data_IF_311606719007
#
_entry.id   IF_311606719007
#
_cell.length_a   1.000
_cell.length_b   1.000
_cell.length_c   1.000
_cell.angle_alpha   90.00
_cell.angle_beta   90.00
_cell.angle_gamma   90.00
#
_symmetry.space_group_name_H-M   'P 1'
#
loop_
_entity.id
_entity.type
_entity.pdbx_description
1 polymer ?
#
# COMPACT_ATOMS: atom_id res chain seq x y z
N UNK A 1 -24.75 -42.32 33.92
CA UNK A 1 -22.96 -42.68 34.59
C UNK A 1 -22.56 -44.00 34.29
N UNK A 2 -21.88 -43.71 33.16
CA UNK A 2 -21.15 -45.34 32.86
C UNK A 2 -19.66 -45.87 33.65
N UNK A 3 -20.69 -47.07 34.18
CA UNK A 3 -19.52 -47.92 35.20
C UNK A 3 -18.69 -48.81 34.52
N UNK A 4 -17.11 -48.42 34.42
CA UNK A 4 -15.98 -48.61 34.38
C UNK A 4 -15.55 -50.16 35.23
N UNK A 5 -15.31 -51.23 34.53
CA UNK A 5 -14.47 -52.58 34.98
C UNK A 5 -13.07 -52.20 34.65
N UNK A 6 -12.39 -51.81 35.72
CA UNK A 6 -10.45 -52.36 35.58
C UNK A 6 -10.40 -53.10 36.73
N UNK A 7 -9.85 -54.63 36.59
CA UNK A 7 -8.97 -55.22 37.33
C UNK A 7 -9.94 -55.53 38.70
N UNK A 8 -11.47 -55.84 38.79
CA UNK A 8 -12.14 -56.06 40.14
C UNK A 8 -12.53 -54.62 40.38
N UNK A 9 -11.97 -53.31 40.12
CA UNK A 9 -12.52 -52.74 40.59
C UNK A 9 -13.59 -51.66 39.95
N UNK A 10 -14.46 -51.42 40.88
CA UNK A 10 -15.52 -50.22 40.31
C UNK A 10 -15.38 -48.94 40.53
N UNK A 11 -15.41 -47.96 39.48
CA UNK A 11 -15.16 -46.76 40.04
C UNK A 11 -16.47 -45.80 39.45
N UNK A 12 -16.70 -44.58 39.92
CA UNK A 12 -17.33 -44.03 39.73
C UNK A 12 -17.33 -42.93 38.88
N UNK A 13 -17.87 -41.88 37.88
CA UNK A 13 -17.62 -40.93 36.56
C UNK A 13 -16.84 -40.10 36.84
N UNK A 14 -15.46 -40.25 37.49
CA UNK A 14 -14.03 -39.48 37.92
C UNK A 14 -13.79 -38.09 36.95
N UNK A 15 -14.67 -37.57 36.79
CA UNK A 15 -14.88 -36.04 35.68
C UNK A 15 -15.45 -35.20 36.57
N UNK A 16 -14.18 -34.10 36.87
CA UNK A 16 -15.23 -32.98 37.72
C UNK A 16 -14.35 -32.09 37.13
N UNK A 17 -14.63 -30.74 37.97
CA UNK A 17 -14.69 -29.30 37.29
C UNK A 17 -12.96 -29.21 38.27
N UNK A 18 -12.22 -28.07 37.78
CA UNK A 18 -10.97 -27.07 38.56
C UNK A 18 -11.93 -26.89 39.54
N UNK A 19 -10.72 -26.85 40.67
CA UNK A 19 -11.67 -26.33 41.97
C UNK A 19 -12.77 -26.96 42.28
N UNK A 20 -13.23 -28.03 41.89
CA UNK A 20 -14.50 -28.82 42.67
C UNK A 20 -14.11 -29.49 43.61
N UNK A 21 -14.86 -28.96 44.66
CA UNK A 21 -14.83 -29.79 46.13
C UNK A 21 -15.22 -30.97 46.64
N UNK A 22 -16.64 -31.10 45.58
CA UNK A 22 -17.90 -31.93 46.33
C UNK A 22 -17.75 -33.07 45.43
N UNK A 23 -17.24 -33.42 44.70
CA UNK A 23 -17.27 -35.12 43.65
C UNK A 23 -15.92 -35.49 43.82
N UNK A 24 -16.16 -36.75 44.94
CA UNK A 24 -14.82 -37.58 44.69
C UNK A 24 -14.85 -38.24 43.64
N UNK A 25 -13.41 -39.10 43.97
CA UNK A 25 -13.17 -40.39 42.78
C UNK A 25 -13.52 -41.41 43.95
N UNK A 26 -14.32 -42.39 43.58
CA UNK A 26 -14.83 -43.01 44.60
C UNK A 26 -14.30 -44.79 43.81
N UNK A 27 -13.68 -45.40 44.35
CA UNK A 27 -12.80 -46.94 44.12
C UNK A 27 -13.38 -47.58 45.53
N UNK A 28 -14.53 -48.86 44.40
CA UNK A 28 -14.25 -50.23 45.14
C UNK A 28 -14.34 -51.63 44.16
N UNK A 29 -13.50 -51.65 45.01
CA UNK A 29 -12.65 -53.07 44.79
C UNK A 29 -13.81 -54.28 45.04
N UNK A 30 -13.70 -55.09 44.57
CA UNK A 30 -14.31 -56.49 44.49
C UNK A 30 -13.35 -57.78 44.33
N UNK A 31 -13.78 -58.75 44.80
CA UNK A 31 -12.99 -60.36 44.45
C UNK A 31 -12.91 -60.42 43.46
N UNK A 32 -12.66 -61.76 43.36
CA UNK A 32 -13.02 -62.31 41.52
C UNK A 32 -14.46 -62.67 41.16
N UNK A 33 -15.35 -63.40 42.17
CA UNK A 33 -16.53 -63.28 42.11
C UNK A 33 -17.27 -62.01 42.02
N UNK A 34 -16.75 -60.83 42.07
CA UNK A 34 -17.58 -59.28 41.73
C UNK A 34 -18.40 -58.93 43.36
N UNK A 35 -17.92 -59.90 44.28
CA UNK A 35 -18.20 -58.97 45.25
C UNK A 35 -17.30 -57.85 45.90
N UNK A 36 -17.91 -56.94 46.82
CA UNK A 36 -17.00 -56.00 47.32
C UNK A 36 -16.58 -56.54 48.69
N UNK A 37 -14.86 -55.85 48.13
CA UNK A 37 -13.96 -56.32 49.24
C UNK A 37 -14.26 -55.05 49.92
N UNK A 38 -13.48 -55.34 51.35
CA UNK A 38 -13.59 -54.13 52.39
C UNK A 38 -12.01 -54.04 52.74
N UNK A 39 -11.91 -52.20 52.43
CA UNK A 39 -10.26 -51.91 52.81
C UNK A 39 -9.82 -52.44 53.99
N UNK A 40 -8.67 -52.59 54.32
CA UNK A 40 -8.65 -52.61 55.75
C UNK A 40 -8.21 -51.56 56.48
N UNK A 41 -9.31 -50.99 57.50
CA UNK A 41 -8.87 -49.56 58.09
C UNK A 41 -7.73 -49.23 58.78
N UNK A 42 -7.09 -50.49 59.10
CA UNK A 42 -5.82 -50.38 59.89
C UNK A 42 -4.69 -50.43 58.87
N UNK A 43 -4.70 -50.39 57.69
CA UNK A 43 -3.91 -50.06 56.72
C UNK A 43 -3.74 -48.67 56.01
N UNK A 44 -2.85 -48.11 55.74
CA UNK A 44 -2.25 -46.84 55.36
C UNK A 44 -2.41 -47.02 53.39
N UNK A 45 -3.43 -46.17 53.27
CA UNK A 45 -3.60 -46.66 52.00
C UNK A 45 -3.55 -44.65 51.42
N UNK A 46 -2.84 -44.64 50.39
CA UNK A 46 -2.56 -43.73 49.77
C UNK A 46 -2.62 -43.52 48.45
N UNK A 47 -3.43 -42.60 47.86
CA UNK A 47 -3.51 -42.45 46.08
C UNK A 47 -1.97 -41.72 45.73
N UNK A 48 -1.13 -42.90 44.44
CA UNK A 48 -0.17 -42.13 43.62
C UNK A 48 -0.80 -41.54 42.62
N UNK A 49 -0.41 -40.16 42.37
CA UNK A 49 -0.93 -39.47 40.83
C UNK A 49 -0.26 -39.24 40.07
N UNK A 50 -0.14 -39.26 38.52
CA UNK A 50 0.45 -39.05 37.57
C UNK A 50 -0.07 -38.16 36.47
N UNK A 51 0.64 -37.47 35.67
CA UNK A 51 -0.07 -36.54 34.60
C UNK A 51 0.00 -37.91 33.29
N UNK A 52 0.19 -38.80 33.57
CA UNK A 52 0.17 -39.87 32.10
C UNK A 52 1.82 -40.18 32.01
N UNK A 53 2.82 -38.63 32.08
CA UNK A 53 4.18 -38.49 31.64
C UNK A 53 5.36 -38.48 33.21
N UNK A 54 4.96 -37.37 34.30
CA UNK A 54 5.42 -37.75 35.47
C UNK A 54 4.75 -37.95 36.53
N UNK A 55 5.51 -38.51 37.56
CA UNK A 55 4.88 -38.42 39.00
C UNK A 55 4.22 -37.09 39.79
N UNK A 56 2.96 -36.78 40.28
CA UNK A 56 2.47 -35.71 40.54
C UNK A 56 2.11 -35.44 41.60
N UNK A 57 2.30 -36.42 42.47
CA UNK A 57 2.03 -36.31 44.19
C UNK A 57 1.07 -37.67 44.20
N UNK A 58 1.17 -37.56 45.70
CA UNK A 58 0.65 -38.04 46.86
C UNK A 58 -0.70 -37.67 47.57
N UNK A 59 -1.55 -38.10 47.83
CA UNK A 59 -3.07 -38.00 47.84
C UNK A 59 -3.86 -38.73 49.25
N UNK A 60 -4.22 -38.74 49.77
CA UNK A 60 -5.25 -39.15 50.94
C UNK A 60 -6.32 -39.68 50.52
N UNK A 61 -6.31 -41.06 51.26
CA UNK A 61 -7.06 -42.16 50.44
C UNK A 61 -8.55 -42.29 51.86
N UNK A 62 -9.33 -41.99 51.84
CA UNK A 62 -10.67 -42.34 53.07
C UNK A 62 -10.94 -43.68 52.98
N UNK A 63 -11.40 -44.50 53.24
CA UNK A 63 -12.12 -45.51 53.80
C UNK A 63 -13.88 -45.56 54.14
N UNK A 64 -14.49 -45.81 53.57
CA UNK A 64 -16.11 -45.52 53.52
C UNK A 64 -16.97 -46.40 52.88
N UNK A 65 -16.90 -47.58 53.96
CA UNK A 65 -17.76 -48.60 54.22
C UNK A 65 -16.78 -49.71 53.10
N UNK A 66 -17.34 -50.09 52.41
CA UNK A 66 -16.33 -50.83 51.41
C UNK A 66 -15.83 -50.57 49.67
N UNK A 67 -15.47 -48.77 50.33
CA UNK A 67 -15.13 -48.14 49.38
C UNK A 67 -14.21 -47.01 49.65
N UNK A 68 -12.79 -47.06 49.09
CA UNK A 68 -12.22 -45.79 49.10
C UNK A 68 -12.39 -44.76 48.58
N UNK A 69 -11.97 -43.43 49.16
CA UNK A 69 -12.16 -42.29 48.52
C UNK A 69 -11.63 -41.45 48.54
N UNK A 70 -11.03 -40.86 47.56
CA UNK A 70 -10.02 -40.01 47.35
C UNK A 70 -10.60 -38.36 46.78
N UNK A 71 -10.54 -37.35 47.72
CA UNK A 71 -11.32 -36.41 47.91
C UNK A 71 -10.78 -35.29 46.54
N UNK A 72 -11.99 -34.67 45.55
CA UNK A 72 -11.58 -33.90 44.82
C UNK A 72 -10.87 -32.41 45.35
N UNK A 73 -11.38 -32.55 46.51
CA UNK A 73 -10.56 -31.03 47.34
C UNK A 73 -9.10 -30.95 47.67
N UNK A 74 -8.40 -32.36 46.93
CA UNK A 74 -7.29 -32.25 47.47
C UNK A 74 -6.60 -31.91 45.70
N UNK A 75 -7.47 -31.88 44.96
CA UNK A 75 -6.91 -31.71 43.44
C UNK A 75 -6.78 -30.36 43.14
N UNK A 76 -7.29 -29.44 44.16
CA UNK A 76 -7.39 -28.16 43.85
C UNK A 76 -6.01 -27.16 43.10
N UNK A 77 -5.11 -27.99 43.73
CA UNK A 77 -4.04 -27.46 43.12
C UNK A 77 -3.16 -28.10 41.74
N UNK A 78 -3.76 -29.17 41.21
CA UNK A 78 -3.73 -29.51 39.50
C UNK A 78 -4.50 -28.96 38.83
N UNK A 79 -3.76 -28.05 37.79
CA UNK A 79 -3.97 -27.98 36.68
C UNK A 79 -4.70 -28.84 36.14
N UNK A 80 -5.98 -28.16 34.83
CA UNK A 80 -6.80 -28.83 34.12
C UNK A 80 -5.92 -29.71 33.08
N UNK A 81 -6.88 -30.95 33.59
CA UNK A 81 -5.37 -32.28 32.62
C UNK A 81 -6.43 -33.50 32.95
N UNK A 82 -5.60 -34.77 32.12
CA UNK A 82 -6.11 -35.65 31.99
C UNK A 82 -4.69 -36.26 33.48
N UNK A 83 -5.14 -37.16 33.71
CA UNK A 83 -4.44 -37.64 35.28
C UNK A 83 -4.57 -39.60 35.10
N UNK A 84 -3.86 -39.86 35.80
CA UNK A 84 -3.74 -40.97 36.34
C UNK A 84 -3.43 -41.60 37.75
N UNK A 85 -4.08 -42.48 38.57
CA UNK A 85 -3.79 -42.65 39.79
C UNK A 85 -3.60 -44.61 39.75
N UNK A 86 -2.83 -44.39 41.21
CA UNK A 86 -2.57 -46.12 41.51
C UNK A 86 -2.82 -45.59 42.83
N UNK A 87 -3.53 -46.85 43.68
CA UNK A 87 -3.97 -47.30 45.12
C UNK A 87 -2.73 -48.05 45.75
N UNK A 88 -1.86 -47.44 46.23
CA UNK A 88 -0.74 -48.12 47.47
C UNK A 88 -1.56 -48.37 48.80
N UNK A 89 -1.39 -49.52 49.03
CA UNK A 89 -1.78 -50.35 50.49
C UNK A 89 -0.59 -50.44 51.16
N UNK A 90 -0.19 -49.63 52.08
CA UNK A 90 1.11 -50.31 53.04
C UNK A 90 0.44 -50.93 54.64
N UNK A 91 0.91 -51.78 55.20
CA UNK A 91 0.69 -52.24 56.04
C UNK A 91 2.23 -53.13 56.84
N UNK A 92 2.30 -53.29 57.97
CA UNK A 92 3.19 -54.10 58.70
C UNK A 92 2.67 -55.32 58.92
N UNK A 93 3.65 -55.83 58.67
CA UNK A 93 3.21 -57.69 59.50
C UNK A 93 3.01 -57.42 60.41
N UNK A 94 2.98 -58.90 61.65
CA UNK A 94 2.70 -59.28 63.02
C UNK A 94 4.72 -59.30 63.36
N UNK A 95 5.61 -59.69 62.34
CA UNK A 95 6.62 -59.05 62.61
C UNK A 95 7.76 -58.32 62.61
N UNK A 96 7.10 -56.96 61.84
CA UNK A 96 7.49 -55.38 61.55
C UNK A 96 7.79 -55.37 60.49
N UNK A 97 7.73 -56.40 59.78
CA UNK A 97 7.99 -56.57 58.09
C UNK A 97 7.16 -55.52 57.68
N UNK A 98 7.19 -53.85 56.54
CA UNK A 98 6.66 -53.37 56.03
C UNK A 98 6.17 -54.33 54.43
N UNK A 99 4.72 -53.86 54.00
CA UNK A 99 4.40 -54.98 53.01
C UNK A 99 4.24 -53.81 51.98
N UNK A 100 3.86 -53.82 51.03
CA UNK A 100 2.97 -53.00 50.09
C UNK A 100 2.73 -53.95 48.48
N UNK A 101 1.20 -53.35 48.59
CA UNK A 101 0.28 -53.84 47.78
C UNK A 101 -0.09 -52.22 46.79
N UNK A 102 -0.29 -52.96 45.02
CA UNK A 102 -0.54 -51.37 44.71
C UNK A 102 -1.49 -51.58 43.91
N UNK A 103 -2.40 -51.02 43.39
CA UNK A 103 -3.94 -51.57 42.52
C UNK A 103 -3.60 -50.42 41.76
N UNK A 104 -4.65 -50.81 40.44
CA UNK A 104 -4.83 -51.91 39.94
C UNK A 104 -3.62 -52.76 39.70
N UNK A 105 -3.91 -54.09 39.43
CA UNK A 105 -2.54 -55.18 39.09
C UNK A 105 -2.31 -55.58 37.86
N UNK A 106 -1.24 -55.33 37.04
CA UNK A 106 -0.16 -55.15 36.26
C UNK A 106 -0.64 -54.37 35.53
N UNK A 107 -0.10 -53.02 35.25
CA UNK A 107 -0.14 -52.41 33.97
C UNK A 107 -0.93 -51.27 33.54
N UNK A 108 -1.74 -51.44 34.46
CA UNK A 108 -3.30 -50.69 34.87
C UNK A 108 -2.92 -49.58 35.49
N UNK A 109 -3.53 -48.33 35.11
CA UNK A 109 -3.81 -47.28 36.64
C UNK A 109 -5.54 -47.15 35.99
N UNK A 110 -5.95 -45.84 37.38
CA UNK A 110 -7.32 -45.58 37.27
C UNK A 110 -7.32 -44.18 36.39
N UNK A 111 -7.65 -44.00 35.16
CA UNK A 111 -7.67 -42.76 34.70
C UNK A 111 -8.73 -42.02 35.43
N UNK A 112 -8.56 -40.29 35.48
CA UNK A 112 -9.70 -39.43 35.99
C UNK A 112 -8.90 -38.45 35.09
N UNK A 113 -10.36 -37.14 34.82
CA UNK A 113 -10.21 -35.75 34.06
C UNK A 113 -10.34 -34.51 35.05
N UNK A 114 -9.48 -33.77 35.29
CA UNK A 114 -9.75 -32.47 35.70
C UNK A 114 -10.43 -31.60 34.64
N UNK A 115 -11.54 -30.98 34.48
CA UNK A 115 -12.07 -30.08 33.04
C UNK A 115 -11.96 -28.74 33.47
N UNK A 116 -11.51 -27.54 32.71
CA UNK A 116 -11.84 -26.13 32.90
C UNK A 116 -13.24 -25.85 33.38
N UNK A 117 -13.46 -24.98 34.20
CA UNK A 117 -14.56 -24.33 34.73
C UNK A 117 -14.60 -23.40 34.42
N UNK A 118 -15.53 -22.52 34.13
CA UNK A 118 -15.98 -20.97 33.44
C UNK A 118 -14.81 -19.54 33.77
N UNK A 119 -14.20 -19.67 35.12
CA UNK A 119 -13.61 -18.87 35.82
C UNK A 119 -11.85 -19.01 35.18
N UNK A 120 -11.70 -20.08 34.50
CA UNK A 120 -10.53 -20.81 34.34
C UNK A 120 -10.36 -20.37 32.92
N UNK A 121 -11.81 -20.09 31.61
CA UNK A 121 -11.48 -19.79 30.45
C UNK A 121 -11.75 -18.31 30.43
N UNK A 122 -12.25 -17.53 31.85
CA UNK A 122 -12.01 -16.01 31.99
C UNK A 122 -10.93 -15.44 31.55
N UNK A 123 -9.61 -16.01 31.95
CA UNK A 123 -8.38 -15.73 31.57
C UNK A 123 -7.81 -15.96 29.82
N UNK A 124 -8.45 -16.46 29.53
CA UNK A 124 -8.42 -16.90 27.77
C UNK A 124 -9.62 -15.74 27.15
N UNK A 125 -8.51 -14.25 27.01
CA UNK A 125 -9.27 -13.11 26.12
C UNK A 125 -10.60 -13.06 26.29
N UNK A 126 -11.55 -11.87 26.98
CA UNK A 126 -11.96 -10.33 26.25
C UNK A 126 -10.84 -9.97 26.06
N UNK A 127 -9.78 -9.84 24.89
CA UNK A 127 -9.32 -8.86 24.60
C UNK A 127 -10.36 -7.31 24.69
N UNK A 128 -10.04 -7.06 25.95
CA UNK A 128 -11.04 -5.14 25.79
C UNK A 128 -10.16 -4.43 24.69
N UNK A 129 -10.64 -3.90 24.32
CA UNK A 129 -10.37 -3.46 23.37
C UNK A 129 -9.37 -1.84 23.78
N UNK A 130 -8.56 -2.15 23.73
CA UNK A 130 -7.68 -1.20 25.03
C UNK A 130 -8.18 0.29 23.69
N UNK A 131 -8.09 1.51 24.55
CA UNK A 131 -8.24 2.35 23.82
C UNK A 131 -6.85 2.84 22.81
N UNK A 132 -5.69 2.04 22.85
CA UNK A 132 -4.80 1.81 21.58
C UNK A 132 -5.18 0.87 20.67
N UNK A 133 -5.92 0.03 20.97
CA UNK A 133 -6.13 -0.81 19.64
C UNK A 133 -7.32 -0.20 18.73
N UNK A 134 -8.18 0.74 19.42
CA UNK A 134 -9.04 1.52 18.45
C UNK A 134 -8.34 2.75 18.03
N UNK A 135 -7.22 2.99 18.72
CA UNK A 135 -6.34 4.29 17.61
C UNK A 135 -5.31 3.79 16.81
N UNK A 136 -5.36 2.15 16.73
CA UNK A 136 -4.31 1.12 15.91
C UNK A 136 -5.03 1.40 15.02
N UNK A 137 -5.92 1.00 15.39
CA UNK A 137 -7.47 0.56 14.01
C UNK A 137 -7.55 2.15 13.61
N UNK A 138 -7.63 2.99 13.78
CA UNK A 138 -8.08 4.32 13.77
C UNK A 138 -7.22 5.12 12.63
N UNK A 139 -6.01 4.84 13.19
CA UNK A 139 -4.82 5.12 12.38
C UNK A 139 -4.46 4.34 11.41
N UNK A 140 -4.43 2.81 11.33
CA UNK A 140 -4.66 1.80 10.31
C UNK A 140 -5.32 2.72 8.90
N UNK A 141 -6.40 2.62 9.74
CA UNK A 141 -7.86 2.96 8.64
C UNK A 141 -7.15 4.54 7.75
N UNK A 142 -7.24 5.66 8.84
CA UNK A 142 -6.47 6.61 7.93
C UNK A 142 -5.41 6.30 7.25
N UNK A 143 -4.51 5.96 7.61
CA UNK A 143 -3.32 5.55 6.92
C UNK A 143 -3.29 4.82 5.65
N UNK A 144 -4.45 4.31 5.27
CA UNK A 144 -4.59 3.13 4.24
C UNK A 144 -6.28 4.28 2.85
N UNK A 145 -6.70 4.87 3.89
CA UNK A 145 -7.92 5.64 3.21
C UNK A 145 -7.19 6.97 2.38
N UNK A 146 -6.86 6.45 1.45
CA UNK A 146 -6.49 8.18 0.49
C UNK A 146 -7.59 8.46 -0.26
N UNK A 147 -8.05 9.58 -0.03
CA UNK A 147 -8.15 10.64 -1.32
C UNK A 147 -7.41 11.03 -2.22
N UNK A 148 -7.01 10.90 -3.71
CA UNK A 148 -6.17 11.67 -4.05
C UNK A 148 -6.82 12.78 -5.14
N UNK A 149 -6.53 13.98 -5.23
CA UNK A 149 -7.41 14.88 -5.78
C UNK A 149 -5.87 15.93 -6.93
N UNK A 150 -6.21 16.01 -7.99
CA UNK A 150 -5.09 16.85 -8.75
C UNK A 150 -5.91 18.07 -9.08
N UNK A 151 -4.98 19.47 -8.72
CA UNK A 151 -5.56 20.47 -9.07
C UNK A 151 -4.21 21.33 -10.36
N UNK A 152 -5.37 21.88 -11.01
CA UNK A 152 -4.35 22.72 -12.09
C UNK A 152 -3.61 24.28 -11.64
N UNK A 153 -2.72 24.33 -11.53
CA UNK A 153 -2.87 25.95 -10.98
C UNK A 153 -1.71 26.45 -12.02
N UNK A 154 -1.68 28.08 -11.70
CA UNK A 154 -1.27 28.89 -12.46
C UNK A 154 0.06 28.74 -12.89
N UNK A 155 0.65 28.78 -14.45
CA UNK A 155 1.79 28.39 -15.04
C UNK A 155 3.10 28.90 -14.37
N UNK A 156 3.14 29.82 -13.49
CA UNK A 156 4.05 30.79 -12.52
C UNK A 156 4.35 29.93 -11.20
N UNK A 157 3.14 29.37 -10.74
CA UNK A 157 3.26 28.78 -9.70
C UNK A 157 4.03 27.35 -9.05
N UNK A 158 4.97 27.32 -7.96
CA UNK A 158 5.83 26.23 -7.76
C UNK A 158 4.59 24.81 -7.51
N UNK A 159 4.67 23.57 -8.31
CA UNK A 159 4.31 22.53 -7.74
C UNK A 159 4.37 22.16 -6.86
N UNK A 160 3.21 21.67 -5.65
CA UNK A 160 2.94 21.01 -4.33
C UNK A 160 2.24 20.03 -4.07
N UNK A 161 2.88 19.35 -3.19
CA UNK A 161 1.64 18.58 -2.62
C UNK A 161 1.45 19.03 -1.59
N UNK A 162 -0.27 18.76 -0.90
CA UNK A 162 -0.54 19.13 0.21
C UNK A 162 -1.30 17.87 0.63
N UNK A 163 -1.02 17.66 1.97
CA UNK A 163 -1.19 16.12 2.51
C UNK A 163 -2.30 16.75 3.66
N UNK A 164 -3.70 16.25 4.17
CA UNK A 164 -4.31 16.73 4.83
C UNK A 164 -5.29 15.47 6.11
N UNK A 165 -5.23 15.45 7.04
CA UNK A 165 -6.34 14.35 7.58
C UNK A 165 -7.35 14.79 7.61
N UNK A 166 -8.75 14.59 7.39
CA UNK A 166 -10.06 15.29 7.70
C UNK A 166 -11.27 14.34 7.65
N UNK A 167 -11.82 13.79 8.65
CA UNK A 167 -13.02 12.96 8.48
C UNK A 167 -12.30 11.35 8.49
N UNK A 168 -11.71 11.02 8.92
CA UNK A 168 -10.78 9.90 8.82
C UNK A 168 -10.37 9.54 7.58
N UNK A 169 -10.76 10.16 6.88
CA UNK A 169 -9.18 9.85 5.45
C UNK A 169 -8.31 10.96 5.39
N UNK A 170 -7.13 10.62 4.23
CA UNK A 170 -6.06 11.03 4.23
C UNK A 170 -6.24 11.46 3.11
N UNK A 171 -6.43 12.98 2.55
CA UNK A 171 -6.19 13.85 1.55
C UNK A 171 -5.17 14.34 1.01
N UNK A 172 -4.46 13.78 -0.09
CA UNK A 172 -3.44 13.86 -1.13
C UNK A 172 -3.68 15.05 -2.51
N UNK A 173 -3.52 15.69 -1.93
CA UNK A 173 -3.57 17.18 -3.21
C UNK A 173 -2.66 17.46 -3.70
N UNK A 174 -2.41 17.30 -5.36
CA UNK A 174 -1.53 17.82 -6.36
C UNK A 174 -1.81 18.72 -6.81
N UNK A 175 -0.80 20.00 -6.80
CA UNK A 175 -1.33 20.96 -7.31
C UNK A 175 0.00 21.56 -8.46
N UNK A 176 -0.63 21.04 -9.84
CA UNK A 176 -0.02 20.88 -10.98
C UNK A 176 0.29 22.00 -12.07
N UNK A 177 1.36 23.40 -12.18
CA UNK A 177 1.38 24.20 -12.84
C UNK A 177 0.57 23.82 -14.26
N UNK A 178 -0.12 24.40 -15.47
CA UNK A 178 -0.13 24.47 -16.65
C UNK A 178 0.81 24.92 -17.58
N UNK A 179 0.94 24.08 -18.43
CA UNK A 179 2.12 24.53 -19.49
C UNK A 179 1.85 25.95 -19.51
N UNK A 180 2.21 26.50 -20.14
CA UNK A 180 2.03 28.49 -20.94
C UNK A 180 1.58 28.03 -22.28
N UNK A 181 0.56 28.52 -22.22
CA UNK A 181 -0.36 28.56 -23.98
C UNK A 181 0.83 28.66 -24.82
N UNK A 182 1.16 27.88 -25.77
CA UNK A 182 1.99 27.63 -27.09
C UNK A 182 2.24 29.14 -27.98
N UNK A 183 3.06 29.66 -28.49
CA UNK A 183 2.90 31.09 -29.15
C UNK A 183 1.93 30.10 -30.45
N UNK A 184 1.05 31.18 -30.79
CA UNK A 184 0.38 30.77 -32.64
C UNK A 184 1.63 31.22 -33.76
N UNK A 185 1.64 29.32 -34.32
CA UNK A 185 2.42 29.67 -35.70
C UNK A 185 2.83 30.93 -36.71
N UNK A 186 3.79 31.25 -37.23
CA UNK A 186 3.81 32.43 -37.99
C UNK A 186 2.71 31.25 -39.03
N UNK A 187 1.93 32.62 -39.80
CA UNK A 187 1.31 32.54 -40.88
C UNK A 187 2.34 32.52 -41.91
N UNK A 188 2.43 32.30 -42.81
CA UNK A 188 3.82 31.92 -43.91
C UNK A 188 3.08 33.22 -44.80
N UNK A 189 4.18 33.84 -45.37
CA UNK A 189 3.91 34.94 -46.45
C UNK A 189 3.20 34.67 -47.36
N UNK A 190 2.34 35.93 -47.49
CA UNK A 190 1.49 35.52 -49.03
C UNK A 190 2.20 35.43 -50.16
N UNK A 191 1.71 34.18 -50.94
CA UNK A 191 2.71 34.44 -51.96
C UNK A 191 2.36 35.18 -53.05
N UNK A 192 2.87 35.90 -53.80
CA UNK A 192 3.06 36.66 -54.95
C UNK A 192 1.96 36.70 -55.48
N UNK A 193 0.63 37.97 -55.59
CA UNK A 193 -0.67 37.85 -55.76
C UNK A 193 -0.65 37.79 -57.80
N UNK A 194 -1.73 37.03 -58.42
CA UNK A 194 -1.86 36.67 -59.77
C UNK A 194 -1.50 38.56 -60.27
N UNK A 195 -0.91 38.76 -61.37
CA UNK A 195 -0.63 40.06 -61.43
C UNK A 195 -0.37 40.09 -63.15
N UNK A 196 -0.66 40.46 -64.52
CA UNK A 196 -0.39 41.22 -65.44
C UNK A 196 0.39 42.53 -65.24
N UNK A 197 1.75 41.62 -65.37
CA UNK A 197 2.61 43.34 -65.11
C UNK A 197 2.33 44.12 -66.29
N UNK A 198 2.50 43.67 -67.15
CA UNK A 198 2.50 44.81 -68.50
C UNK A 198 1.21 43.87 -69.56
N UNK A 199 0.65 44.69 -70.41
CA UNK A 199 -0.09 44.24 -71.60
C UNK A 199 0.17 45.50 -72.67
N UNK A 200 0.60 44.37 -73.99
CA UNK A 200 0.81 44.66 -75.51
C UNK A 200 0.43 44.82 -76.53
N UNK A 201 0.13 45.82 -77.22
CA UNK A 201 -0.79 45.78 -78.54
C UNK A 201 -0.49 45.00 -79.80
N UNK A 202 0.86 43.78 -79.68
CA UNK A 202 0.77 42.76 -80.23
C UNK A 202 2.27 41.83 -79.81
N UNK A 203 2.40 40.93 -79.97
CA UNK A 203 3.66 39.85 -79.70
C UNK A 203 4.58 40.77 -80.60
N UNK A 204 4.76 40.58 -81.60
CA UNK A 204 6.14 41.73 -81.53
C UNK A 204 6.12 42.93 -81.22
N UNK A 205 5.70 43.66 -80.51
CA UNK A 205 5.88 44.43 -79.64
C UNK A 205 5.94 44.00 -78.35
N UNK A 206 5.76 43.06 -77.43
CA UNK A 206 6.58 42.61 -76.42
C UNK A 206 7.34 41.54 -76.63
N UNK A 207 7.73 41.10 -77.72
CA UNK A 207 9.34 40.52 -78.16
C UNK A 207 10.39 41.60 -78.25
N UNK A 208 10.04 42.68 -78.67
CA UNK A 208 10.91 43.65 -78.65
C UNK A 208 11.27 44.06 -77.68
N UNK A 209 10.41 44.36 -76.35
CA UNK A 209 10.71 44.83 -75.24
C UNK A 209 11.42 44.16 -74.57
N UNK A 210 11.92 42.51 -74.50
CA UNK A 210 13.31 42.23 -74.43
C UNK A 210 13.07 41.75 -73.00
N UNK A 211 11.26 41.80 -71.97
CA UNK A 211 11.38 41.52 -70.85
C UNK A 211 12.39 42.64 -70.14
N UNK A 212 12.02 43.77 -70.57
CA UNK A 212 12.24 45.30 -69.83
C UNK A 212 11.22 45.82 -68.47
N UNK A 213 11.67 45.65 -67.52
CA UNK A 213 10.91 45.84 -66.45
C UNK A 213 10.08 44.05 -65.93
N UNK A 214 10.29 43.64 -66.33
CA UNK A 214 10.06 42.10 -66.02
C UNK A 214 10.80 41.27 -64.79
N UNK A 215 10.35 40.66 -64.03
CA UNK A 215 10.68 39.82 -63.32
C UNK A 215 10.65 38.41 -63.44
N UNK A 216 11.05 37.25 -63.03
CA UNK A 216 11.14 35.82 -63.39
C UNK A 216 9.62 35.58 -63.32
N UNK A 217 8.85 35.03 -63.90
CA UNK A 217 6.86 34.48 -63.40
C UNK A 217 7.06 35.48 -64.07
N UNK A 218 6.80 36.95 -64.17
CA UNK A 218 5.77 38.19 -64.48
C UNK A 218 5.05 37.50 -66.01
N UNK A 219 3.50 37.64 -65.68
CA UNK A 219 2.96 37.90 -67.11
C UNK A 219 2.85 38.71 -67.21
N UNK A 220 2.57 38.61 -68.70
CA UNK A 220 1.97 39.84 -69.96
C UNK A 220 1.09 39.22 -70.92
N UNK A 221 0.11 40.00 -71.46
CA UNK A 221 -0.86 39.66 -72.18
C UNK A 221 -0.84 40.87 -72.90
N UNK A 222 -1.46 40.46 -74.44
CA UNK A 222 -1.87 40.68 -76.07
C UNK A 222 -2.86 41.48 -75.20
N UNK A 223 -3.34 42.51 -75.46
CA UNK A 223 -4.66 43.56 -75.61
C UNK A 223 -4.74 44.29 -76.61
N UNK A 224 -5.06 43.78 -77.46
CA UNK A 224 -5.85 44.14 -79.09
C UNK A 224 -7.08 44.59 -79.40
N UNK A 225 -7.18 44.66 -80.61
CA UNK A 225 -8.79 44.64 -81.21
C UNK A 225 -9.21 43.09 -81.62
N UNK A 226 -10.83 42.95 -80.78
CA UNK A 226 -11.42 41.97 -81.11
C UNK A 226 -11.05 40.56 -82.41
N UNK A 227 -10.78 41.40 -83.53
CA UNK A 227 -9.93 40.65 -84.79
C UNK A 227 -8.97 40.08 -84.86
N UNK A 228 -7.79 40.94 -83.79
CA UNK A 228 -6.62 39.98 -83.80
C UNK A 228 -6.50 38.85 -82.88
N UNK A 229 -6.10 37.32 -83.84
CA UNK A 229 -5.84 36.52 -83.05
C UNK A 229 -5.09 36.12 -82.23
N UNK A 230 -4.22 37.21 -81.80
CA UNK A 230 -3.02 36.83 -80.80
C UNK A 230 -3.98 38.05 -79.63
N UNK A 231 -5.02 38.77 -79.65
CA UNK A 231 -5.94 39.32 -78.43
C UNK A 231 -5.99 38.24 -77.08
N UNK A 232 -5.86 38.79 -76.06
CA UNK A 232 -6.22 37.87 -75.06
C UNK A 232 -5.54 36.51 -74.56
N UNK A 233 -4.29 36.85 -75.41
CA UNK A 233 -3.07 35.50 -74.75
C UNK A 233 -2.20 36.02 -74.14
N UNK A 234 -1.67 34.70 -73.28
CA UNK A 234 -1.07 35.20 -72.08
C UNK A 234 0.21 34.56 -72.02
N UNK A 235 1.30 34.88 -71.90
CA UNK A 235 2.60 35.15 -71.75
C UNK A 235 3.46 34.85 -70.57
N UNK A 236 4.30 34.36 -69.98
CA UNK A 236 5.29 34.30 -69.02
C UNK A 236 6.19 34.66 -69.23
N UNK A 237 7.13 35.66 -68.52
CA UNK A 237 8.62 36.03 -68.52
C UNK A 237 9.55 35.33 -68.02
N UNK A 238 10.62 34.49 -68.75
CA UNK A 238 11.64 33.90 -68.21
C UNK A 238 12.99 34.48 -68.52
N UNK A 239 13.43 34.59 -66.95
CA UNK A 239 14.63 35.82 -67.22
C UNK A 239 16.13 35.17 -67.29
N UNK A 240 15.40 33.54 -67.15
CA UNK A 240 16.81 32.30 -67.74
C UNK A 240 16.85 32.12 -69.20
N UNK A 241 16.08 32.38 -70.05
CA UNK A 241 15.78 31.82 -71.21
C UNK A 241 15.66 33.25 -71.99
N UNK A 242 15.85 34.69 -71.29
CA UNK A 242 15.34 36.07 -71.93
C UNK A 242 14.23 35.68 -72.99
N UNK A 243 13.46 35.26 -72.69
CA UNK A 243 11.87 34.58 -73.75
C UNK A 243 10.90 34.66 -72.79
N UNK A 244 10.17 35.37 -73.54
CA UNK A 244 8.22 35.33 -73.36
C UNK A 244 7.54 34.05 -73.41
N UNK A 245 7.45 32.91 -73.56
CA UNK A 245 6.36 31.66 -73.04
C UNK A 245 4.92 31.83 -73.16
N UNK A 246 4.64 31.57 -74.31
CA UNK A 246 2.80 31.05 -74.42
C UNK A 246 2.94 30.13 -73.26
N UNK A 247 1.61 30.98 -72.86
CA UNK A 247 1.00 29.92 -71.48
C UNK A 247 -0.46 29.53 -72.02
N UNK A 248 -1.38 30.67 -72.19
CA UNK A 248 -2.89 30.04 -72.87
C UNK A 248 -3.47 31.15 -73.25
N UNK A 249 -4.43 31.15 -74.37
CA UNK A 249 -5.30 31.74 -74.63
C UNK A 249 -6.63 32.21 -73.41
N UNK A 250 -6.77 33.28 -73.30
CA UNK A 250 -7.74 33.51 -72.00
C UNK A 250 -8.94 34.00 -73.14
N UNK A 251 -9.04 34.17 -73.90
CA UNK A 251 -10.67 34.58 -74.88
C UNK A 251 -11.93 33.25 -74.89
N UNK A 252 -12.39 34.10 -73.60
CA UNK A 252 -13.32 33.17 -73.08
C UNK A 252 -13.00 32.50 -71.44
N UNK A 253 -12.03 32.50 -70.97
CA UNK A 253 -11.90 32.57 -69.79
C UNK A 253 -12.28 33.69 -68.56
N UNK A 254 -13.24 32.66 -67.49
CA UNK A 254 -13.82 33.67 -66.31
C UNK A 254 -12.92 32.76 -65.01
N UNK A 255 -11.89 33.54 -64.82
CA UNK A 255 -10.73 33.76 -63.88
C UNK A 255 -10.25 32.15 -63.21
N UNK A 256 -8.85 32.08 -63.80
CA UNK A 256 -7.85 31.02 -63.57
C UNK A 256 -6.92 31.44 -61.81
N UNK A 257 -7.44 30.98 -61.37
CA UNK A 257 -7.07 30.98 -59.51
C UNK A 257 -5.59 30.09 -60.08
N UNK A 258 -4.31 30.96 -59.07
CA UNK A 258 -3.24 29.89 -59.09
C UNK A 258 -3.60 28.79 -57.94
N UNK A 259 -3.08 27.61 -58.45
CA UNK A 259 -2.82 26.56 -56.91
C UNK A 259 -2.53 26.72 -55.32
N UNK A 260 -3.03 26.56 -54.80
CA UNK A 260 -2.64 26.63 -53.52
C UNK A 260 -1.03 26.38 -52.98
N UNK A 261 0.14 27.33 -52.93
CA UNK A 261 0.93 27.00 -52.72
C UNK A 261 1.23 25.57 -52.27
N UNK A 262 2.41 24.85 -51.84
CA UNK A 262 2.64 23.51 -51.16
C UNK A 262 2.69 23.93 -49.72
N UNK A 263 1.92 22.65 -48.82
CA UNK A 263 1.73 23.60 -47.51
C UNK A 263 3.11 23.06 -46.92
N UNK A 264 3.82 24.30 -46.36
CA UNK A 264 4.89 24.21 -45.45
C UNK A 264 4.81 23.08 -44.65
N UNK A 265 6.06 22.53 -44.55
CA UNK A 265 6.57 21.27 -43.73
C UNK A 265 7.98 21.97 -42.51
N UNK A 266 7.84 21.84 -41.63
CA UNK A 266 8.80 22.02 -40.56
C UNK A 266 9.40 20.80 -40.06
N UNK A 267 10.84 21.34 -40.40
CA UNK A 267 11.35 19.51 -39.90
C UNK A 267 12.61 20.20 -38.84
N UNK A 268 12.86 19.71 -37.66
CA UNK A 268 13.44 19.80 -36.43
C UNK A 268 14.84 19.21 -36.13
N UNK A 269 15.49 20.19 -37.15
CA UNK A 269 16.89 19.99 -37.31
C UNK A 269 17.84 19.82 -35.84
N UNK A 270 17.36 20.56 -34.91
CA UNK A 270 18.15 20.87 -33.55
C UNK A 270 17.43 20.81 -32.78
N UNK A 271 17.86 19.91 -31.35
CA UNK A 271 17.04 20.29 -29.93
C UNK A 271 18.12 20.28 -29.16
N UNK A 272 18.25 21.82 -28.32
CA UNK A 272 19.70 22.29 -27.28
C UNK A 272 19.08 22.56 -26.07
N UNK A 273 19.82 22.00 -25.37
CA UNK A 273 19.69 22.31 -23.69
C UNK A 273 19.93 23.38 -22.95
N UNK A 274 19.27 24.56 -23.06
CA UNK A 274 19.63 26.30 -22.61
C UNK A 274 19.75 25.95 -21.57
N UNK A 275 20.54 26.85 -20.43
CA UNK A 275 21.06 26.85 -19.12
C UNK A 275 19.40 27.29 -18.02
N UNK A 276 19.42 26.79 -17.31
CA UNK A 276 18.03 26.84 -16.23
C UNK A 276 17.87 28.60 -15.82
N UNK A 277 16.68 29.04 -15.94
CA UNK A 277 16.04 30.17 -16.27
C UNK A 277 15.75 31.04 -17.48
N UNK A 278 16.71 30.17 -18.45
CA UNK A 278 16.45 31.01 -20.15
C UNK A 278 15.08 30.98 -20.32
N UNK A 279 15.03 31.67 -21.46
CA UNK A 279 13.70 31.66 -22.02
C UNK A 279 13.94 30.44 -23.45
N UNK A 280 12.71 30.29 -23.44
CA UNK A 280 12.82 28.87 -24.87
C UNK A 280 13.14 30.02 -25.93
N UNK A 281 13.96 29.21 -26.88
CA UNK A 281 14.27 29.64 -28.15
C UNK A 281 13.83 28.72 -29.05
N UNK A 282 13.14 29.18 -30.10
CA UNK A 282 12.69 28.25 -31.69
C UNK A 282 13.93 29.67 -32.98
N UNK A 283 14.30 28.96 -33.39
CA UNK A 283 14.86 29.70 -34.81
C UNK A 283 14.59 29.04 -35.96
N UNK A 284 13.98 29.35 -36.65
CA UNK A 284 13.48 28.39 -37.85
C UNK A 284 14.18 29.35 -39.00
N UNK A 285 15.04 28.22 -39.84
CA UNK A 285 15.76 28.97 -41.10
C UNK A 285 15.05 28.38 -42.62
N UNK A 286 14.84 29.08 -43.42
CA UNK A 286 14.45 28.55 -44.82
C UNK A 286 15.14 27.55 -45.33
N UNK A 287 14.76 26.65 -45.70
CA UNK A 287 15.25 24.99 -46.06
C UNK A 287 14.46 24.85 -47.81
N UNK A 288 14.31 26.61 -48.46
CA UNK A 288 13.38 26.11 -49.60
C UNK A 288 12.21 25.25 -49.71
N UNK A 289 11.80 25.65 -50.92
CA UNK A 289 10.35 25.51 -51.45
C UNK A 289 9.33 25.82 -50.72
N UNK A 290 9.46 26.47 -49.55
CA UNK A 290 8.38 26.76 -48.22
C UNK A 290 8.94 26.13 -47.08
N UNK A 291 9.41 25.59 -47.07
CA UNK A 291 10.03 24.68 -46.19
C UNK A 291 11.13 25.33 -45.10
N UNK A 292 11.02 24.85 -43.80
CA UNK A 292 11.77 25.39 -42.44
C UNK A 292 12.59 24.32 -41.95
N UNK A 293 13.97 24.67 -42.01
CA UNK A 293 14.08 23.94 -40.54
C UNK A 293 13.90 24.83 -39.41
N UNK A 294 13.98 24.01 -37.76
CA UNK A 294 13.53 24.61 -36.67
C UNK A 294 14.72 23.89 -36.02
N UNK A 295 15.30 24.73 -35.33
CA UNK A 295 16.26 24.30 -34.14
C UNK A 295 15.70 25.49 -32.77
N UNK A 296 15.72 23.94 -32.00
CA UNK A 296 14.71 24.42 -30.45
C UNK A 296 15.89 24.72 -29.07
N UNK A 297 15.78 25.65 -28.44
CA UNK A 297 16.38 25.57 -27.25
C UNK A 297 15.20 25.62 -26.20
N UNK A 298 15.26 24.32 -25.05
CA UNK A 298 14.68 24.10 -24.24
C UNK A 298 15.86 24.14 -22.87
N UNK A 299 14.94 25.16 -22.12
CA UNK A 299 15.80 25.84 -20.80
C UNK A 299 16.21 23.98 -20.14
N UNK A 300 17.29 23.96 -19.60
CA UNK A 300 16.95 22.60 -18.29
C UNK A 300 16.66 23.09 -17.45
N UNK A 301 15.49 22.24 -16.69
CA UNK A 301 14.98 22.48 -15.32
C UNK A 301 16.07 22.99 -14.56
N UNK A 302 15.33 24.16 -13.16
CA UNK A 302 16.36 24.03 -12.53
C UNK A 302 16.73 22.49 -11.85
N UNK A 303 18.22 22.09 -11.59
CA UNK A 303 18.20 21.28 -10.58
C UNK A 303 17.90 21.11 -9.18
N UNK A 304 16.67 20.74 -9.31
CA UNK A 304 16.10 20.63 -7.83
C UNK A 304 17.00 20.63 -6.58
N UNK A 305 16.91 21.86 -5.91
CA UNK A 305 18.04 21.93 -4.89
C UNK A 305 18.19 20.47 -4.24
N UNK A 306 19.32 20.08 -3.84
CA UNK A 306 19.35 18.92 -2.56
C UNK A 306 18.89 19.42 -1.72
N UNK A 307 17.81 18.73 -1.36
CA UNK A 307 16.95 18.92 0.18
C UNK A 307 17.51 19.79 1.09
N UNK A 308 17.55 20.83 1.25
CA UNK A 308 17.84 21.64 2.58
C UNK A 308 17.24 21.14 3.48
N UNK A 309 17.61 20.26 3.79
CA UNK A 309 16.96 19.38 5.51
C UNK A 309 18.02 18.00 5.31
N UNK A 310 18.46 17.91 6.26
CA UNK A 310 19.28 16.71 6.24
C UNK A 310 18.52 15.46 6.36
N UNK A 311 17.68 15.06 5.90
CA UNK A 311 16.50 14.30 6.24
C UNK A 311 15.72 13.40 5.15
N UNK A 312 15.54 14.09 4.01
CA UNK A 312 15.03 13.63 2.94
C UNK A 312 15.32 12.48 2.00
N UNK A 313 15.56 11.53 2.06
CA UNK A 313 16.03 10.13 1.23
C UNK A 313 15.74 9.93 -0.27
N UNK A 314 16.69 10.26 -1.15
CA UNK A 314 16.09 9.73 -2.65
C UNK A 314 16.51 8.36 -3.19
N UNK A 315 15.52 7.56 -3.36
CA UNK A 315 15.43 6.35 -3.87
C UNK A 315 16.53 6.22 -5.28
N UNK A 316 17.41 5.53 -5.33
CA UNK A 316 18.77 5.20 -6.15
C UNK A 316 19.95 5.96 -5.77
N UNK A 317 19.81 6.60 -5.40
CA UNK A 317 21.33 7.44 -4.81
C UNK A 317 22.01 7.87 -3.16
N UNK A 318 21.28 7.72 -2.42
CA UNK A 318 21.50 7.67 -0.99
C UNK A 318 20.64 6.43 -0.36
N UNK A 319 21.56 5.83 0.66
CA UNK A 319 20.77 4.91 1.15
C UNK A 319 20.96 5.38 2.76
N UNK A 320 19.67 5.50 3.97
CA UNK A 320 19.73 5.77 4.73
C UNK A 320 20.55 5.52 5.76
N UNK A 321 22.00 6.68 6.09
CA UNK A 321 23.02 6.55 7.37
C UNK A 321 22.38 5.98 8.90
N UNK A 322 23.30 5.42 9.49
CA UNK A 322 22.63 5.12 11.03
C UNK A 322 22.79 6.31 11.73
N UNK A 323 23.24 7.51 10.99
CA UNK A 323 22.88 8.75 11.93
C UNK A 323 21.82 9.26 11.82
N UNK A 324 21.50 8.70 10.31
CA UNK A 324 19.78 9.72 10.17
C UNK A 324 18.86 8.34 11.04
N UNK A 325 19.40 7.34 10.99
CA UNK A 325 18.38 6.39 11.46
C UNK A 325 18.29 6.80 13.31
N UNK A 326 19.53 6.86 13.78
CA UNK A 326 19.97 7.74 15.09
C UNK A 326 19.18 8.84 15.79
N UNK A 327 18.97 9.60 14.57
CA UNK A 327 18.18 10.97 14.81
C UNK A 327 16.90 11.03 14.89
N UNK A 328 16.12 9.93 14.20
CA UNK A 328 14.69 9.82 14.13
C UNK A 328 14.20 9.06 15.34
N UNK A 329 14.90 7.56 16.13
CA UNK A 329 15.25 7.17 16.65
C UNK A 329 15.26 7.98 18.39
N UNK A 330 15.80 8.70 18.12
CA UNK A 330 16.57 9.89 19.49
C UNK A 330 15.11 10.89 19.63
N UNK A 331 14.46 11.65 18.05
CA UNK A 331 13.46 11.87 18.05
C UNK A 331 11.92 11.43 18.68
N UNK A 332 12.34 10.07 18.51
CA UNK A 332 10.86 9.74 18.52
C UNK A 332 10.76 9.12 20.00
N UNK A 333 12.00 8.53 20.64
CA UNK A 333 12.56 8.26 22.16
C UNK A 333 12.22 9.75 23.03
N UNK A 334 12.47 10.93 22.52
CA UNK A 334 11.82 12.35 23.53
C UNK A 334 10.42 12.22 23.57
N UNK A 335 10.03 12.11 22.65
CA UNK A 335 8.72 11.82 22.36
C UNK A 335 7.68 10.83 23.22
N UNK A 336 8.40 9.70 23.25
CA UNK A 336 7.47 8.70 24.23
C UNK A 336 7.95 8.66 25.73
N UNK A 337 9.14 9.68 25.93
CA UNK A 337 10.13 9.84 27.36
C UNK A 337 8.91 11.40 28.00
N UNK A 338 8.31 11.97 26.74
CA UNK A 338 7.90 13.11 27.35
C UNK A 338 6.46 12.68 27.82
N UNK A 339 5.60 11.80 26.66
CA UNK A 339 4.08 11.20 26.91
C UNK A 339 4.42 10.35 27.90
N UNK A 340 4.81 9.42 28.34
CA UNK A 340 5.45 8.53 29.50
C UNK A 340 5.53 9.18 30.90
N UNK A 341 6.49 10.19 30.93
CA UNK A 341 6.03 11.60 31.72
C UNK A 341 4.56 12.14 32.55
N UNK A 342 4.07 12.46 31.22
CA UNK A 342 2.60 13.08 31.50
C UNK A 342 1.85 11.74 32.10
N UNK A 343 1.83 10.41 31.48
CA UNK A 343 1.16 9.55 31.73
C UNK A 343 1.29 9.11 33.56
N UNK A 344 2.60 9.21 33.70
CA UNK A 344 2.64 9.16 34.90
C UNK A 344 2.13 9.95 35.84
N UNK A 345 2.27 11.45 35.61
CA UNK A 345 1.93 12.62 36.45
C UNK A 345 0.36 12.63 36.55
N UNK A 346 -0.22 12.24 35.62
CA UNK A 346 -1.58 11.89 35.39
C UNK A 346 -2.36 10.91 36.28
N UNK A 347 -1.47 9.89 36.51
CA UNK A 347 -2.09 8.27 36.87
C UNK A 347 -1.40 8.55 38.64
N UNK A 348 -0.32 9.13 38.94
CA UNK A 348 0.19 9.48 40.40
C UNK A 348 -1.44 10.92 40.43
N UNK A 349 -1.39 11.54 39.96
CA UNK A 349 -2.46 12.77 40.94
C UNK A 349 -4.10 11.95 40.94
N UNK A 350 -4.26 11.00 40.34
CA UNK A 350 -5.54 9.68 40.30
C UNK A 350 -5.36 9.10 41.47
N UNK A 351 -4.55 8.70 41.88
CA UNK A 351 -4.06 7.70 42.81
C UNK A 351 -3.97 8.75 44.22
N UNK A 352 -3.33 10.00 44.11
CA UNK A 352 -3.40 10.66 45.38
C UNK A 352 -5.08 11.43 45.52
N UNK A 353 -5.92 11.60 44.46
CA UNK A 353 -7.02 11.62 45.16
C UNK A 353 -7.75 10.43 45.14
N UNK A 354 -7.88 9.33 44.68
CA UNK A 354 -8.53 8.54 45.09
C UNK A 354 -8.32 8.28 46.63
N UNK A 355 -7.13 8.24 46.94
CA UNK A 355 -6.41 8.19 48.90
C UNK A 355 -7.24 9.38 49.21
N UNK A 356 -7.14 10.61 48.99
CA UNK A 356 -7.84 11.84 49.77
C UNK A 356 -8.82 11.72 49.99
N UNK A 357 -9.70 11.03 48.89
CA UNK A 357 -11.20 10.58 48.97
C UNK A 357 -11.65 9.26 49.37
N UNK A 358 -10.76 8.74 49.92
CA UNK A 358 -11.02 7.42 51.03
C UNK A 358 -11.48 6.61 50.17
N UNK A 359 -11.48 6.11 49.04
CA UNK A 359 -11.40 4.79 48.35
C UNK A 359 -9.88 3.92 48.38
N UNK A 360 -9.61 4.09 49.39
CA UNK A 360 -8.49 3.00 49.28
C UNK A 360 -7.71 3.02 51.37
#
# INVERSE_FOLDING_TARGET
>A
MGQRFIDNIETNDMNFKHLETTKDIVISPKNEYGDPQRPDVSHKWTAKVSDGTNYVGDYAVKISGASMVVDSEDFTKLPVGKYQLEIWEQWNDVDGTSQLSIYPSPQQTIPFTIYANITDQAGKEIKEIGFQDVVDQAVMNIGMNYVFKANTIEPDQTATVVQTAADGKNYVTFNIPRGKTGQQGFRGPAGKNFHIAQTFKSVKEMEASQGKNFEDGDFALIASSIEDPDNSKLFVWSYVNKKFTYMNDLSGATGIQGPVGPVPTLHVTKVTSLPTGSQPTVNAVPAGNGNYNVEIGIPKGDKGDPGMDAHTPKRGTDYWTDADKNSIIDELKKYVDSAMTGAFAKAKAEVEDAVANGKY
#
